data_IF_260487794981
#
_entry.id   IF_260487794981
#
_cell.length_a   1.000
_cell.length_b   1.000
_cell.length_c   1.000
_cell.angle_alpha   90.00
_cell.angle_beta   90.00
_cell.angle_gamma   90.00
#
_symmetry.space_group_name_H-M   'P 1'
#
loop_
_entity.id
_entity.type
_entity.pdbx_description
1 polymer ?
#
# COMPACT_ATOMS: atom_id res chain seq x y z
N UNK A 1 -3.57 3.55 2.28
CA UNK A 1 -3.90 4.55 2.86
C UNK A 1 -5.20 3.56 4.14
N UNK A 2 -5.81 2.86 3.34
CA UNK A 2 -7.16 2.49 4.18
C UNK A 2 -6.40 1.76 5.39
N UNK A 3 -5.31 0.57 4.97
CA UNK A 3 -5.33 -1.01 5.65
C UNK A 3 -4.27 -1.08 7.10
N UNK A 4 -4.14 0.02 7.32
CA UNK A 4 -3.18 0.36 8.27
C UNK A 4 -3.82 0.63 9.70
N UNK A 5 -4.62 1.54 9.45
CA UNK A 5 -5.60 1.63 10.58
C UNK A 5 -6.89 0.90 10.84
N UNK A 6 -7.02 0.37 9.64
CA UNK A 6 -8.23 -1.13 10.42
C UNK A 6 -7.25 -2.34 10.78
N UNK A 7 -6.15 -2.48 10.24
CA UNK A 7 -5.05 -3.17 10.98
C UNK A 7 -4.79 -3.33 12.61
N UNK A 8 -4.43 -2.26 12.60
CA UNK A 8 -3.92 -1.90 13.95
C UNK A 8 -5.79 -1.71 15.28
N UNK A 9 -6.29 -1.37 14.59
CA UNK A 9 -7.67 -0.67 15.56
C UNK A 9 -8.02 -2.27 15.56
N UNK A 10 -8.41 -2.88 14.19
CA UNK A 10 -9.19 -4.21 14.69
C UNK A 10 -8.88 -5.81 15.12
N UNK A 11 -7.20 -5.57 15.39
CA UNK A 11 -6.32 -6.76 15.78
C UNK A 11 -5.18 -6.48 16.84
N UNK A 12 -5.32 -5.05 17.17
CA UNK A 12 -3.91 -4.94 18.15
C UNK A 12 -4.14 -4.53 19.58
N UNK A 13 -5.57 -3.39 19.01
CA UNK A 13 -5.92 -2.12 20.52
C UNK A 13 -4.98 -1.47 20.62
N UNK A 14 -3.88 -0.86 19.24
CA UNK A 14 -3.09 -0.43 20.13
C UNK A 14 -3.93 1.41 19.67
N UNK A 15 -3.64 2.29 20.35
CA UNK A 15 -3.33 3.92 20.73
C UNK A 15 -3.64 4.27 19.36
N UNK A 16 -4.33 5.04 19.17
CA UNK A 16 -4.63 6.00 17.90
C UNK A 16 -2.86 6.93 17.03
N UNK A 17 -2.24 7.14 18.37
CA UNK A 17 -0.78 7.92 18.66
C UNK A 17 -0.22 7.19 17.29
N UNK A 18 0.26 5.51 17.60
CA UNK A 18 1.36 5.25 16.96
C UNK A 18 1.00 4.82 15.29
N UNK A 19 -0.46 5.00 15.27
CA UNK A 19 -0.54 4.79 13.68
C UNK A 19 -0.23 6.17 13.20
N UNK A 20 -0.83 7.26 13.59
CA UNK A 20 -0.46 8.73 13.26
C UNK A 20 0.65 8.87 13.45
N UNK A 21 1.97 8.57 14.05
CA UNK A 21 3.48 8.57 13.42
C UNK A 21 3.93 7.33 12.42
N UNK A 22 3.43 6.11 12.14
CA UNK A 22 3.57 5.43 11.29
C UNK A 22 3.26 5.90 9.84
N UNK A 23 2.29 7.13 9.70
CA UNK A 23 2.24 7.56 8.51
C UNK A 23 2.70 9.12 8.19
N UNK A 24 3.49 9.72 9.08
CA UNK A 24 3.73 10.84 9.14
C UNK A 24 5.38 10.55 7.76
N UNK A 25 6.47 9.02 7.91
CA UNK A 25 7.39 9.32 7.26
C UNK A 25 7.11 9.73 5.67
N UNK A 26 5.67 9.01 5.25
CA UNK A 26 5.40 8.93 3.64
C UNK A 26 4.79 10.49 3.70
N UNK A 27 3.92 11.54 4.24
CA UNK A 27 3.67 12.89 4.14
C UNK A 27 5.10 13.73 4.14
N UNK A 28 5.34 13.15 5.16
CA UNK A 28 7.11 13.75 5.03
C UNK A 28 8.16 13.78 3.80
N UNK A 29 8.37 13.25 3.35
CA UNK A 29 8.99 12.32 2.02
C UNK A 29 8.31 13.06 0.59
N UNK A 30 6.81 13.15 1.16
CA UNK A 30 5.98 13.66 -0.05
C UNK A 30 6.07 15.47 -0.52
N UNK A 31 6.48 15.69 1.20
CA UNK A 31 5.98 17.37 1.16
C UNK A 31 7.62 17.59 0.32
N UNK A 32 8.82 17.13 0.88
CA UNK A 32 9.92 17.73 0.51
C UNK A 32 9.98 17.47 -1.15
N UNK A 33 9.88 16.20 -1.36
CA UNK A 33 10.25 15.81 -2.87
C UNK A 33 8.82 16.68 -3.87
N UNK A 34 8.10 16.78 -3.77
CA UNK A 34 6.58 17.56 -4.25
C UNK A 34 7.80 18.50 -4.75
N UNK A 35 8.14 19.54 -4.06
CA UNK A 35 8.92 20.98 -4.81
C UNK A 35 10.28 20.66 -6.24
N UNK A 36 10.48 19.72 -5.12
CA UNK A 36 11.73 18.86 -6.34
C UNK A 36 11.60 18.44 -7.61
N UNK A 37 10.37 17.62 -7.36
CA UNK A 37 9.45 17.20 -8.55
C UNK A 37 9.35 18.18 -9.43
N UNK A 38 8.52 19.11 -9.52
CA UNK A 38 8.34 20.43 -10.24
C UNK A 38 9.65 20.84 -10.79
N UNK A 39 10.72 21.16 -10.48
CA UNK A 39 11.93 21.68 -10.70
C UNK A 39 12.69 20.25 -11.82
N UNK A 40 12.18 19.13 -11.28
CA UNK A 40 12.93 17.95 -12.20
C UNK A 40 11.94 17.75 -13.46
N UNK A 41 10.49 18.16 -13.34
CA UNK A 41 9.37 18.35 -14.50
C UNK A 41 10.01 19.37 -15.43
N UNK A 42 10.38 20.34 -14.82
CA UNK A 42 10.62 21.52 -16.38
C UNK A 42 12.20 21.08 -17.11
N UNK A 43 13.16 20.51 -16.52
CA UNK A 43 14.34 19.55 -16.95
C UNK A 43 14.34 18.19 -17.80
N UNK A 44 13.95 17.30 -17.29
CA UNK A 44 13.19 15.96 -17.63
C UNK A 44 12.48 15.28 -18.10
N UNK A 45 11.38 16.61 -18.48
CA UNK A 45 10.01 16.58 -19.30
C UNK A 45 8.98 15.26 -18.25
N UNK A 46 7.67 15.43 -18.58
CA UNK A 46 6.89 14.56 -17.55
C UNK A 46 6.51 13.37 -18.19
N UNK A 47 7.61 12.46 -19.53
CA UNK A 47 7.72 11.49 -19.24
C UNK A 47 8.75 10.55 -18.48
N UNK A 48 9.87 11.15 -18.08
CA UNK A 48 10.72 10.37 -17.45
C UNK A 48 10.26 10.46 -16.04
N UNK A 49 10.00 11.60 -15.91
CA UNK A 49 9.70 11.59 -14.40
C UNK A 49 8.33 10.86 -14.11
N UNK A 50 7.70 9.83 -15.01
CA UNK A 50 6.26 8.98 -14.50
C UNK A 50 7.15 7.90 -14.19
N UNK A 51 7.81 7.77 -15.30
CA UNK A 51 8.41 6.51 -15.61
C UNK A 51 9.54 6.20 -13.98
N UNK A 52 10.12 7.20 -13.94
CA UNK A 52 10.94 7.31 -12.63
C UNK A 52 10.05 6.69 -11.36
N UNK A 53 8.88 7.65 -10.93
CA UNK A 53 7.94 7.65 -9.82
C UNK A 53 7.53 6.04 -10.09
N UNK A 54 7.08 5.44 -11.48
CA UNK A 54 6.42 4.13 -11.35
C UNK A 54 7.74 2.83 -11.14
N UNK A 55 9.18 3.38 -11.68
CA UNK A 55 9.35 2.41 -11.16
C UNK A 55 10.30 2.21 -9.42
N UNK A 56 10.47 3.56 -8.85
CA UNK A 56 10.48 4.06 -7.24
C UNK A 56 9.00 3.04 -6.93
N UNK A 57 8.04 3.03 -6.97
CA UNK A 57 7.17 2.71 -6.73
C UNK A 57 7.02 1.46 -6.61
N UNK A 58 7.50 0.12 -7.81
CA UNK A 58 7.47 -0.93 -7.94
C UNK A 58 8.77 -1.68 -7.28
N UNK A 59 10.03 -1.03 -6.98
CA UNK A 59 10.60 -1.34 -6.14
C UNK A 59 9.99 -1.37 -4.93
N UNK A 60 9.44 -0.30 -4.25
CA UNK A 60 8.66 0.11 -3.00
C UNK A 60 7.99 -1.17 -2.59
N UNK A 61 7.30 -1.66 -3.49
CA UNK A 61 6.18 -2.48 -3.29
C UNK A 61 6.74 -4.07 -3.44
N UNK A 62 7.69 -4.14 -4.26
CA UNK A 62 8.67 -5.39 -4.50
C UNK A 62 9.38 -5.60 -2.68
N UNK A 63 9.59 -4.51 -2.37
CA UNK A 63 10.50 -4.68 -0.91
C UNK A 63 9.30 -4.64 0.31
N UNK A 64 8.10 -4.36 -0.04
CA UNK A 64 6.86 -4.68 0.67
C UNK A 64 6.01 -5.79 0.79
N UNK A 65 6.15 -6.31 -0.41
CA UNK A 65 5.93 -7.95 -0.88
C UNK A 65 6.53 -9.19 0.04
N UNK A 66 7.91 -8.75 0.29
CA UNK A 66 8.59 -9.08 1.41
C UNK A 66 8.88 -9.29 2.75
N UNK A 67 7.39 -8.52 3.12
CA UNK A 67 6.82 -8.33 4.65
C UNK A 67 6.93 -9.63 5.25
N UNK A 68 8.03 -9.78 6.13
CA UNK A 68 8.10 -11.13 7.56
C UNK A 68 7.41 -10.58 8.36
N UNK A 69 7.16 -11.48 9.05
CA UNK A 69 6.39 -11.18 10.88
C UNK A 69 7.34 -10.29 11.92
N UNK A 70 8.56 -9.96 11.49
CA UNK A 70 10.26 -9.73 11.72
C UNK A 70 10.37 -8.15 11.18
N UNK A 71 9.12 -7.61 11.27
CA UNK A 71 9.96 -6.00 10.55
C UNK A 71 10.46 -5.09 11.68
N UNK A 72 11.73 -4.72 11.39
CA UNK A 72 11.85 -3.43 12.22
C UNK A 72 11.27 -1.62 12.26
N UNK A 73 10.87 -0.51 13.01
CA UNK A 73 10.27 0.03 12.98
C UNK A 73 11.37 0.89 11.91
N UNK A 74 12.59 0.83 11.70
CA UNK A 74 13.25 1.15 10.30
C UNK A 74 13.06 0.44 9.55
N UNK A 75 13.00 -0.12 9.37
CA UNK A 75 12.78 -1.14 7.85
C UNK A 75 11.30 -0.31 7.08
N UNK A 76 10.60 -0.56 8.05
CA UNK A 76 9.10 -0.10 7.55
C UNK A 76 9.64 1.65 7.27
N UNK A 77 9.88 2.48 8.02
CA UNK A 77 10.27 3.83 7.86
C UNK A 77 11.09 3.88 6.41
N UNK A 78 11.83 3.20 6.57
CA UNK A 78 13.10 3.94 4.92
C UNK A 78 11.91 2.91 3.84
N UNK A 79 11.27 2.24 3.54
CA UNK A 79 10.04 1.30 2.67
C UNK A 79 9.09 2.59 2.72
N UNK A 80 8.52 3.13 3.73
CA UNK A 80 7.48 4.16 3.52
C UNK A 80 7.84 5.52 3.06
N UNK A 81 9.38 5.85 2.88
CA UNK A 81 9.95 6.70 2.64
C UNK A 81 9.89 6.80 1.31
N UNK A 82 10.59 5.63 0.22
CA UNK A 82 10.60 5.29 -1.10
C UNK A 82 9.07 5.22 -1.48
N UNK A 83 8.10 4.82 -0.81
CA UNK A 83 6.98 4.71 -1.15
C UNK A 83 6.73 6.48 -1.82
N UNK A 84 6.78 7.39 -0.69
CA UNK A 84 6.51 8.52 -0.80
C UNK A 84 6.92 9.54 -1.76
N UNK A 85 8.14 8.91 -2.19
CA UNK A 85 8.91 9.55 -3.58
C UNK A 85 8.24 9.30 -4.71
N UNK A 86 7.90 8.05 -4.45
CA UNK A 86 7.89 7.50 -6.07
C UNK A 86 6.39 8.17 -6.30
N UNK A 87 5.43 8.54 -5.08
CA UNK A 87 4.12 9.32 -5.43
C UNK A 87 3.92 10.40 -6.06
N UNK A 88 5.08 10.83 -5.11
CA UNK A 88 5.18 12.45 -5.31
C UNK A 88 5.64 12.75 -6.60
N UNK A 89 6.31 12.15 -7.05
CA UNK A 89 6.71 12.07 -8.51
C UNK A 89 5.54 11.97 -9.35
N UNK A 90 4.84 11.03 -9.22
CA UNK A 90 3.89 11.08 -10.37
C UNK A 90 2.54 11.63 -10.09
N UNK A 91 2.53 12.28 -9.22
CA UNK A 91 1.63 12.97 -8.88
C UNK A 91 1.51 14.30 -9.20
N UNK A 92 2.78 14.83 -9.16
CA UNK A 92 3.57 16.18 -9.53
C UNK A 92 3.25 15.98 -11.32
N UNK A 93 4.02 15.26 -11.80
CA UNK A 93 4.34 14.70 -13.68
C UNK A 93 2.71 14.37 -14.20
N UNK A 94 1.64 13.95 -13.31
CA UNK A 94 0.48 13.94 -13.99
C UNK A 94 -0.45 15.03 -13.66
N UNK A 95 -0.15 15.65 -12.76
CA UNK A 95 -1.00 16.77 -12.32
C UNK A 95 -0.70 18.03 -13.25
N UNK A 96 0.56 18.28 -13.51
CA UNK A 96 1.30 19.65 -14.46
C UNK A 96 0.80 18.94 -15.99
N UNK A 97 1.18 17.72 -16.29
CA UNK A 97 0.61 17.13 -17.58
C UNK A 97 -0.52 17.36 -18.42
N UNK A 98 -1.78 17.25 -16.88
CA UNK A 98 -3.69 16.80 -16.88
C UNK A 98 -3.82 18.63 -17.17
N UNK A 99 -2.99 19.44 -16.27
CA UNK A 99 -3.94 20.82 -16.49
C UNK A 99 -3.09 22.28 -16.90
N UNK A 100 -1.94 21.30 -17.65
CA UNK A 100 -0.72 22.31 -18.36
C UNK A 100 -1.24 22.75 -19.44
N UNK A 101 -1.97 21.96 -20.39
CA UNK A 101 -2.53 22.33 -22.05
C UNK A 101 -3.92 23.30 -21.61
N UNK A 102 -4.36 23.41 -20.13
CA UNK A 102 -5.61 23.89 -20.28
C UNK A 102 -5.50 25.34 -20.17
N UNK A 103 -6.13 25.79 -20.81
CA UNK A 103 -6.60 27.68 -21.11
C UNK A 103 -7.17 27.93 -19.27
N UNK A 104 -6.27 29.32 -18.64
CA UNK A 104 -6.33 29.99 -17.29
C UNK A 104 -7.77 30.26 -17.30
N UNK A 105 -8.57 30.82 -17.87
CA UNK A 105 -10.16 30.64 -18.01
C UNK A 105 -10.61 29.35 -17.33
N UNK A 106 -10.29 28.44 -18.11
CA UNK A 106 -11.24 27.06 -17.72
C UNK A 106 -10.37 26.18 -16.61
N UNK A 107 -9.02 26.79 -15.96
CA UNK A 107 -8.74 26.35 -14.86
C UNK A 107 -8.72 25.73 -13.58
N UNK A 108 -9.95 26.76 -13.39
CA UNK A 108 -10.93 26.16 -11.97
C UNK A 108 -11.50 24.85 -11.92
N UNK A 109 -12.81 25.34 -13.21
CA UNK A 109 -13.32 24.12 -13.74
C UNK A 109 -12.45 22.56 -14.03
N UNK A 110 -11.44 22.48 -14.79
CA UNK A 110 -10.72 21.60 -15.07
C UNK A 110 -9.78 20.95 -13.64
N UNK A 111 -9.38 22.00 -12.72
CA UNK A 111 -8.81 21.49 -11.94
C UNK A 111 -10.05 20.74 -10.84
N UNK A 112 -11.30 21.19 -10.84
CA UNK A 112 -12.16 20.46 -10.29
C UNK A 112 -12.46 19.22 -10.21
N UNK A 113 -12.80 19.23 -12.03
CA UNK A 113 -13.09 17.81 -12.55
C UNK A 113 -11.69 16.86 -12.21
N UNK A 114 -10.83 17.46 -12.43
CA UNK A 114 -9.25 16.92 -12.14
C UNK A 114 -9.15 15.77 -10.66
N UNK A 115 -9.54 16.86 -9.37
CA UNK A 115 -9.56 16.03 -8.14
C UNK A 115 -11.18 15.44 -7.89
N UNK A 116 -12.08 15.58 -8.58
CA UNK A 116 -13.21 14.50 -8.64
C UNK A 116 -12.83 13.42 -9.01
N UNK A 117 -12.43 13.51 -10.46
CA UNK A 117 -11.83 11.48 -11.21
C UNK A 117 -11.07 11.48 -10.33
N UNK A 118 -9.87 11.84 -9.22
CA UNK A 118 -8.90 11.55 -8.93
C UNK A 118 -9.29 11.08 -7.26
N UNK A 119 -10.64 11.58 -7.14
CA UNK A 119 -11.06 11.35 -5.73
C UNK A 119 -11.63 9.67 -6.16
N UNK A 120 -12.60 9.63 -7.11
CA UNK A 120 -13.43 8.47 -7.39
C UNK A 120 -12.43 7.61 -7.87
N UNK A 121 -11.62 7.59 -8.27
CA UNK A 121 -10.51 6.32 -8.88
C UNK A 121 -9.81 6.38 -7.39
N UNK A 122 -9.76 6.54 -6.80
CA UNK A 122 -9.05 6.78 -5.43
C UNK A 122 -9.56 5.83 -4.57
N UNK A 123 -11.30 6.52 -4.44
CA UNK A 123 -12.16 5.51 -3.61
C UNK A 123 -12.14 4.12 -4.61
N UNK A 124 -11.96 3.99 -5.63
CA UNK A 124 -12.37 2.53 -6.33
C UNK A 124 -11.80 2.10 -5.77
N UNK A 125 -9.83 2.68 -5.91
CA UNK A 125 -9.05 1.55 -6.01
C UNK A 125 -8.47 1.03 -4.68
N UNK A 126 -9.17 1.84 -3.32
CA UNK A 126 -9.14 1.89 -1.86
C UNK A 126 -10.34 0.45 -1.91
N UNK A 127 -11.57 0.82 -2.20
CA UNK A 127 -12.73 -0.08 -2.22
C UNK A 127 -12.21 -1.84 -2.73
N UNK A 128 -11.76 -1.60 -3.58
CA UNK A 128 -11.07 -3.03 -4.14
C UNK A 128 -10.17 -3.76 -3.54
N UNK A 129 -8.88 -3.25 -3.40
CA UNK A 129 -8.13 -3.02 -2.15
C UNK A 129 -8.50 -4.19 -0.86
N UNK A 130 -9.22 -3.25 -0.44
CA UNK A 130 -10.18 -3.69 1.02
C UNK A 130 -10.77 -5.07 0.77
N UNK A 131 -11.78 -5.17 -0.46
CA UNK A 131 -12.47 -6.35 -0.48
C UNK A 131 -11.52 -7.68 -0.74
N UNK A 132 -10.33 -7.08 -1.70
CA UNK A 132 -9.74 -8.16 -2.08
C UNK A 132 -8.83 -8.86 -0.74
N UNK A 133 -8.56 -7.82 0.15
CA UNK A 133 -7.92 -8.02 1.25
C UNK A 133 -8.82 -8.85 2.17
N UNK A 134 -10.15 -8.61 2.55
CA UNK A 134 -11.12 -9.30 3.38
C UNK A 134 -11.70 -10.94 2.78
N UNK A 135 -11.70 -10.94 1.40
CA UNK A 135 -11.50 -12.28 0.73
C UNK A 135 -10.81 -12.96 0.86
N UNK A 136 -9.39 -12.18 0.76
CA UNK A 136 -7.96 -13.26 0.78
C UNK A 136 -7.83 -13.83 2.28
N UNK A 137 -7.71 -12.76 3.65
CA UNK A 137 -8.25 -13.59 5.05
C UNK A 137 -9.22 -14.68 5.09
N UNK A 138 -10.02 -14.68 4.68
CA UNK A 138 -11.07 -15.91 4.68
C UNK A 138 -10.38 -17.02 4.07
N UNK A 139 -10.13 -16.99 2.51
CA UNK A 139 -9.28 -18.02 1.91
C UNK A 139 -8.71 -18.53 2.60
N UNK A 140 -7.56 -17.58 2.88
CA UNK A 140 -5.72 -18.18 3.33
C UNK A 140 -6.49 -18.70 4.76
N UNK A 141 -7.37 -18.33 5.90
CA UNK A 141 -7.77 -18.72 7.08
C UNK A 141 -8.07 -20.00 6.48
N UNK A 142 -9.12 -20.27 5.73
CA UNK A 142 -9.87 -21.67 5.49
C UNK A 142 -8.64 -22.60 4.79
N UNK A 143 -7.88 -21.83 4.29
CA UNK A 143 -6.84 -23.01 3.50
C UNK A 143 -5.70 -23.98 3.85
N UNK A 144 -5.62 -22.92 5.02
CA UNK A 144 -4.75 -22.89 6.59
C UNK A 144 -4.98 -24.23 7.30
N UNK A 145 -6.57 -23.55 7.65
CA UNK A 145 -7.23 -24.56 8.97
C UNK A 145 -7.38 -26.08 8.33
N UNK A 146 -7.95 -26.02 6.91
CA UNK A 146 -7.65 -27.50 6.12
C UNK A 146 -6.61 -28.05 6.74
N UNK A 147 -5.35 -27.61 7.05
CA UNK A 147 -3.85 -28.32 7.36
C UNK A 147 -3.52 -28.34 8.19
N UNK A 148 -4.12 -27.63 9.23
CA UNK A 148 -4.03 -28.12 11.06
C UNK A 148 -6.03 -28.75 11.57
N UNK A 149 -5.32 -29.65 11.42
CA UNK A 149 -6.46 -30.49 11.81
C UNK A 149 -6.68 -31.38 13.02
N UNK A 150 -7.24 -32.04 13.87
CA UNK A 150 -7.15 -33.20 15.38
C UNK A 150 -6.38 -34.60 14.60
N UNK A 151 -6.46 -34.53 13.37
CA UNK A 151 -6.02 -35.58 12.94
C UNK A 151 -4.49 -35.89 12.65
N UNK A 152 -4.02 -34.63 12.23
CA UNK A 152 -2.52 -34.28 12.13
C UNK A 152 -1.43 -34.26 13.76
N UNK A 153 -0.26 -35.59 13.26
CA UNK A 153 0.41 -35.93 14.57
C UNK A 153 0.75 -34.20 15.42
N UNK A 154 1.35 -33.29 14.56
CA UNK A 154 1.97 -32.16 14.82
C UNK A 154 1.46 -31.13 15.53
N UNK A 155 0.09 -31.18 14.81
CA UNK A 155 -1.44 -30.52 15.59
C UNK A 155 -1.68 -30.70 16.90
N UNK A 156 -2.01 -32.10 16.66
CA UNK A 156 -2.01 -32.93 18.56
C UNK A 156 -0.74 -33.31 19.04
N UNK A 157 0.55 -32.94 18.96
CA UNK A 157 1.61 -32.74 19.78
C UNK A 157 1.19 -31.26 20.55
N UNK A 158 1.24 -30.36 20.05
CA UNK A 158 1.27 -29.10 20.36
C UNK A 158 0.33 -28.72 20.88
N UNK A 159 -0.87 -28.94 20.63
CA UNK A 159 -1.86 -29.35 21.49
C UNK A 159 -1.88 -29.23 22.92
N UNK A 160 -1.21 -30.95 22.83
CA UNK A 160 -1.32 -31.32 24.35
C UNK A 160 0.19 -30.74 24.61
N UNK A 161 0.92 -30.06 24.11
CA UNK A 161 2.12 -29.79 25.03
C UNK A 161 1.38 -27.89 25.72
N UNK A 162 1.11 -27.97 24.60
CA UNK A 162 0.18 -25.72 25.03
C UNK A 162 -0.68 -26.29 26.27
N UNK A 163 -1.63 -27.44 26.25
CA UNK A 163 -2.60 -27.38 27.44
C UNK A 163 -1.82 -27.92 29.06
N UNK A 164 -0.94 -28.88 28.66
CA UNK A 164 -0.01 -28.98 29.62
C UNK A 164 0.63 -27.69 30.44
N UNK A 165 1.05 -27.41 29.66
CA UNK A 165 1.93 -25.91 30.14
C UNK A 165 0.53 -24.56 30.79
N UNK A 166 -1.28 -24.86 30.19
CA UNK A 166 -1.80 -24.00 30.47
C UNK A 166 -2.13 -24.40 32.14
N UNK A 167 -2.24 -25.84 32.18
CA UNK A 167 -2.79 -26.84 33.34
C UNK A 167 -1.86 -26.25 34.37
N UNK A 168 -0.20 -26.43 34.09
CA UNK A 168 1.30 -26.14 34.86
C UNK A 168 0.40 -24.64 35.32
N UNK A 169 0.29 -23.85 34.93
CA UNK A 169 -0.38 -22.52 35.06
C UNK A 169 -1.48 -22.31 35.73
N UNK A 170 -2.06 -23.43 36.62
CA UNK A 170 -3.48 -23.25 36.91
C UNK A 170 -4.60 -23.34 36.55
N UNK A 171 -4.39 -23.64 34.77
CA UNK A 171 -6.02 -23.77 34.75
C UNK A 171 -6.70 -25.40 34.67
N UNK A 172 -7.91 -25.20 34.82
CA UNK A 172 -8.93 -26.18 34.80
C UNK A 172 -8.86 -27.24 33.72
N UNK A 173 -8.61 -28.47 33.49
CA UNK A 173 -8.70 -29.26 32.34
C UNK A 173 -9.31 -29.35 30.75
N UNK A 174 -10.46 -28.62 31.46
CA UNK A 174 -11.54 -28.11 30.05
C UNK A 174 -11.15 -26.58 29.56
N UNK A 175 -10.86 -25.87 30.41
CA UNK A 175 -10.28 -24.55 29.91
C UNK A 175 -9.20 -24.40 29.17
N UNK A 176 -8.40 -25.26 30.00
CA UNK A 176 -6.43 -25.21 29.44
C UNK A 176 -7.24 -25.84 27.62
N UNK A 177 -7.77 -26.75 27.96
CA UNK A 177 -7.69 -27.58 26.19
C UNK A 177 -8.38 -26.44 25.16
N UNK A 178 -9.53 -25.50 25.65
CA UNK A 178 -10.29 -24.31 25.05
C UNK A 178 -9.37 -23.34 24.55
N UNK A 179 -8.55 -22.91 25.58
CA UNK A 179 -7.61 -21.84 25.41
C UNK A 179 -6.50 -22.29 24.55
N UNK A 180 -5.86 -23.33 24.12
CA UNK A 180 -5.23 -23.60 23.71
C UNK A 180 -5.49 -23.92 21.98
N UNK A 181 -7.01 -24.58 21.93
CA UNK A 181 -7.33 -24.14 20.22
C UNK A 181 -7.51 -22.43 20.04
N UNK A 182 -7.58 -21.88 21.33
CA UNK A 182 -8.36 -20.01 20.79
C UNK A 182 -6.33 -19.59 20.33
N UNK A 183 -5.96 -20.27 21.28
CA UNK A 183 -4.36 -19.86 20.74
C UNK A 183 -3.55 -20.37 19.25
N UNK A 184 -4.02 -22.03 19.05
CA UNK A 184 -3.69 -22.12 18.11
C UNK A 184 -4.50 -21.58 16.33
N UNK A 185 -5.98 -21.31 16.45
CA UNK A 185 -6.54 -20.32 15.45
C UNK A 185 -6.31 -18.93 15.44
N UNK A 186 -5.80 -18.44 16.58
CA UNK A 186 -5.20 -16.70 16.96
C UNK A 186 -3.97 -16.98 16.28
N UNK A 187 -3.31 -17.59 16.00
CA UNK A 187 -1.56 -18.29 14.88
C UNK A 187 -2.35 -18.67 13.47
N UNK A 188 -2.97 -19.29 13.54
CA UNK A 188 -3.07 -19.59 11.96
C UNK A 188 -4.36 -18.05 11.34
N UNK A 189 -4.80 -17.18 12.47
CA UNK A 189 -5.59 -16.31 11.78
C UNK A 189 -4.55 -14.86 11.52
N UNK A 190 -3.48 -15.11 12.31
CA UNK A 190 -2.55 -13.99 12.13
C UNK A 190 -1.42 -14.28 10.89
N UNK A 191 -1.39 -15.66 10.57
CA UNK A 191 -0.20 -16.01 9.06
C UNK A 191 -1.51 -15.60 7.80
N UNK A 192 -2.86 -15.67 7.88
CA UNK A 192 -3.69 -15.79 7.11
C UNK A 192 -3.53 -14.35 6.88
N UNK A 193 -3.61 -13.61 7.52
CA UNK A 193 -3.93 -12.30 7.44
C UNK A 193 -2.17 -11.89 6.70
N UNK A 194 -1.46 -11.62 6.93
CA UNK A 194 -0.08 -11.83 6.62
C UNK A 194 0.18 -12.19 4.93
N UNK A 195 -0.36 -13.63 4.22
CA UNK A 195 -0.39 -13.87 3.07
C UNK A 195 -1.52 -13.13 2.73
N UNK A 196 -2.36 -12.74 3.19
CA UNK A 196 -3.66 -11.39 2.76
C UNK A 196 -2.96 -10.24 1.55
N UNK A 197 -2.24 -9.54 3.16
CA UNK A 197 -1.45 -8.72 3.00
C UNK A 197 -0.45 -8.41 1.21
N UNK A 198 0.28 -9.52 2.10
CA UNK A 198 1.57 -9.72 0.61
C UNK A 198 0.62 -9.77 -0.48
N UNK A 199 -0.28 -10.92 -0.43
CA UNK A 199 -1.23 -10.72 -1.51
C UNK A 199 -1.04 -9.49 -2.32
N UNK A 200 -2.20 -8.75 -2.01
CA UNK A 200 -2.72 -7.04 -1.94
C UNK A 200 -1.21 -6.23 -2.48
N UNK A 201 -0.44 -6.27 -1.80
CA UNK A 201 0.52 -5.73 -2.29
C UNK A 201 1.32 -6.04 -3.46
N UNK A 202 1.19 -7.52 -3.72
CA UNK A 202 1.64 -7.84 -4.96
C UNK A 202 0.58 -7.82 -6.03
N UNK A 203 -0.60 -7.48 -6.19
CA UNK A 203 -1.63 -6.59 -6.91
C UNK A 203 -1.45 -5.76 -6.95
N UNK A 204 -1.00 -4.41 -6.41
CA UNK A 204 -0.50 -3.20 -6.63
C UNK A 204 0.96 -3.10 -7.22
N UNK A 205 2.12 -4.04 -6.93
CA UNK A 205 3.07 -3.63 -7.57
C UNK A 205 3.11 -4.64 -9.35
N UNK A 206 1.58 -4.91 -9.46
CA UNK A 206 1.61 -5.53 -10.85
C UNK A 206 0.76 -4.57 -11.17
N UNK A 207 -0.20 -3.65 -11.17
CA UNK A 207 -0.81 -2.62 -11.31
C UNK A 207 0.22 -1.38 -11.69
N UNK A 208 1.63 -1.22 -10.87
CA UNK A 208 2.33 -0.01 -11.26
C UNK A 208 3.44 -0.80 -12.25
N UNK A 209 3.54 -1.77 -12.45
CA UNK A 209 4.07 -2.79 -13.55
C UNK A 209 3.50 -2.72 -15.08
N UNK A 210 2.35 -2.38 -14.94
CA UNK A 210 1.46 -2.38 -16.14
C UNK A 210 0.83 -0.83 -16.43
N UNK A 211 1.13 -0.28 -15.31
CA UNK A 211 0.88 1.28 -16.11
C UNK A 211 2.41 1.76 -16.57
N UNK A 212 3.50 0.75 -16.43
CA UNK A 212 4.89 1.05 -16.93
C UNK A 212 5.24 1.38 -18.43
N UNK A 213 4.38 0.50 -19.00
CA UNK A 213 4.73 0.37 -20.51
C UNK A 213 3.53 1.69 -21.26
N UNK A 214 2.66 1.73 -20.62
CA UNK A 214 1.16 2.71 -20.89
C UNK A 214 2.12 3.78 -20.58
N UNK A 215 3.15 4.34 -19.91
CA UNK A 215 3.45 5.86 -19.59
C UNK A 215 4.39 5.62 -21.02
N UNK A 216 5.10 5.36 -22.01
CA UNK A 216 5.47 4.96 -23.18
C UNK A 216 4.19 5.52 -24.27
N UNK A 217 3.19 5.28 -24.19
CA UNK A 217 2.08 5.41 -25.21
C UNK A 217 1.78 6.91 -24.93
N UNK A 218 2.48 7.49 -23.62
CA UNK A 218 1.69 8.82 -23.41
C UNK A 218 2.71 10.02 -24.59
N UNK A 219 2.16 10.38 -25.21
CA UNK A 219 2.77 11.38 -26.18
C UNK A 219 3.47 12.66 -25.17
N UNK A 220 4.28 12.81 -25.60
CA UNK A 220 4.76 13.78 -24.93
C UNK A 220 4.23 15.60 -25.17
N UNK A 221 2.69 15.67 -24.60
CA UNK A 221 2.28 17.04 -25.04
C UNK A 221 2.74 18.23 -23.88
N UNK A 222 4.30 18.57 -23.37
CA UNK A 222 4.82 19.23 -23.73
C UNK A 222 6.07 19.65 -23.60
N UNK A 223 5.89 20.39 -25.01
CA UNK A 223 6.67 21.33 -25.43
C UNK A 223 7.00 22.39 -24.42
N UNK A 224 7.52 23.06 -24.38
CA UNK A 224 7.88 24.62 -23.87
C UNK A 224 6.91 25.74 -24.71
N UNK A 225 6.13 26.49 -23.54
CA UNK A 225 5.61 27.43 -23.82
C UNK A 225 6.11 28.64 -24.82
N UNK A 226 7.52 28.76 -25.51
CA UNK A 226 8.16 29.38 -26.65
C UNK A 226 7.45 29.52 -27.46
N UNK A 227 7.06 28.80 -28.36
CA UNK A 227 6.31 28.67 -29.73
C UNK A 227 5.16 29.51 -29.76
N UNK A 228 4.64 30.05 -28.81
CA UNK A 228 3.57 30.47 -28.44
C UNK A 228 3.39 31.85 -28.69
N UNK A 229 4.77 32.62 -28.69
CA UNK A 229 5.46 33.70 -28.57
C UNK A 229 6.23 33.92 -29.46
N UNK A 230 6.45 33.53 -30.52
CA UNK A 230 6.80 32.88 -32.08
C UNK A 230 5.69 33.85 -32.90
N UNK A 231 4.68 33.46 -32.41
CA UNK A 231 3.09 33.79 -33.62
C UNK A 231 2.58 34.97 -33.47
N UNK A 232 2.76 35.30 -32.33
CA UNK A 232 2.42 37.18 -32.41
C UNK A 232 3.16 38.18 -32.38
N UNK A 233 4.05 38.17 -33.25
CA UNK A 233 5.56 38.99 -33.63
C UNK A 233 5.54 38.98 -34.61
N UNK A 234 4.85 38.42 -36.45
CA UNK A 234 5.20 39.66 -37.03
C UNK A 234 3.55 40.10 -37.51
#
# INVERSE_FOLDING_TARGET
>A
MFLLPLFLQNLLGYPAETAGLALMPRSLAMAVVMPIGGLLYNRLGPRLLIAAGLLVSAFSFQELSHLTIVVGFWDVFVRQLWQGVGFSLIFVALSTAALGTIEKAKMTAAAGLYNVVRQVFGSVGIAVAATTLTTGIARYHDSLAEHVTMYDPTTRQWLATATAALRAAGSDAYTASRRALDLLNGDVTRQAVVLSYNHVFALVMLLFAIALPLVLLLRATGAPRDEAAALIGE
#
